data_IF_838319458257
#
_entry.id   IF_838319458257
#
_cell.length_a   1.000
_cell.length_b   1.000
_cell.length_c   1.000
_cell.angle_alpha   90.00
_cell.angle_beta   90.00
_cell.angle_gamma   90.00
#
_symmetry.space_group_name_H-M   'P 1'
#
loop_
_entity.id
_entity.type
_entity.pdbx_description
1 polymer ?
#
# COMPACT_ATOMS: atom_id res chain seq x y z
N UNK A 1 3.93 20.31 27.03
CA UNK A 1 2.77 20.85 26.04
C UNK A 1 2.75 20.63 24.62
N UNK A 2 1.24 20.03 24.75
CA UNK A 2 1.02 19.22 23.57
C UNK A 2 0.59 20.19 22.50
N UNK A 3 1.34 20.06 21.39
CA UNK A 3 0.70 20.81 20.06
C UNK A 3 -0.31 20.14 20.12
N UNK A 4 -1.36 20.91 19.29
CA UNK A 4 -2.58 20.24 18.42
C UNK A 4 -2.30 19.64 17.45
N UNK A 5 -2.27 17.77 17.58
CA UNK A 5 -2.03 17.16 16.32
C UNK A 5 -0.40 16.68 16.89
N UNK A 6 -0.10 16.69 18.13
CA UNK A 6 0.76 15.78 18.28
C UNK A 6 0.53 14.00 18.55
N UNK A 7 1.62 13.06 17.68
CA UNK A 7 1.22 11.84 17.17
C UNK A 7 2.06 11.04 18.46
N UNK A 8 2.33 11.66 19.26
CA UNK A 8 2.21 10.95 20.60
C UNK A 8 1.18 11.11 21.17
N UNK A 9 0.17 11.51 21.13
CA UNK A 9 -0.79 11.96 21.76
C UNK A 9 -2.05 10.40 21.34
N UNK A 10 -1.85 9.82 22.43
CA UNK A 10 -2.58 8.56 22.35
C UNK A 10 -4.40 8.86 22.10
N UNK A 11 -4.65 9.84 21.85
CA UNK A 11 -6.16 10.11 21.87
C UNK A 11 -6.58 9.86 20.26
N UNK A 12 -5.59 9.79 19.55
CA UNK A 12 -5.63 9.89 18.07
C UNK A 12 -4.96 9.23 17.37
N UNK A 13 -4.61 8.58 18.17
CA UNK A 13 -3.77 6.51 18.04
C UNK A 13 -2.81 5.94 18.65
N UNK A 14 -3.43 5.23 19.64
CA UNK A 14 -2.78 4.53 21.24
C UNK A 14 -1.65 3.34 20.00
N UNK A 15 -0.66 3.59 19.94
CA UNK A 15 0.20 2.39 19.20
C UNK A 15 0.22 1.47 20.33
N UNK A 16 0.31 1.61 21.36
CA UNK A 16 0.35 0.33 22.11
C UNK A 16 -0.99 -0.61 21.91
N UNK A 17 -2.18 -0.18 21.92
CA UNK A 17 -3.35 -0.84 21.81
C UNK A 17 -3.44 -1.54 20.64
N UNK A 18 -3.02 -1.20 18.85
CA UNK A 18 -2.65 -1.36 17.99
C UNK A 18 -2.06 -2.46 17.89
N UNK A 19 -0.35 -2.49 18.27
CA UNK A 19 0.42 -3.61 18.94
C UNK A 19 -0.15 -4.59 19.38
N UNK A 20 -0.97 -4.15 20.63
CA UNK A 20 -1.56 -5.30 21.35
C UNK A 20 -2.83 -6.27 20.53
N UNK A 21 -3.12 -5.29 19.80
CA UNK A 21 -4.66 -5.70 19.09
C UNK A 21 -4.24 -6.38 17.49
N UNK A 22 -2.71 -6.52 17.32
CA UNK A 22 -2.38 -6.51 15.73
C UNK A 22 -3.14 -8.10 15.32
N UNK A 23 -3.40 -8.20 13.79
CA UNK A 23 -4.39 -9.16 13.79
C UNK A 23 -3.48 -10.55 13.33
N UNK A 24 -3.84 -11.37 13.50
CA UNK A 24 -3.03 -12.67 13.20
C UNK A 24 -3.97 -13.30 12.02
N UNK A 25 -3.34 -14.93 12.20
CA UNK A 25 -3.65 -15.82 11.17
C UNK A 25 -5.57 -15.31 10.85
N UNK A 26 -5.84 -15.39 9.48
CA UNK A 26 -7.40 -14.99 9.38
C UNK A 26 -8.24 -16.44 8.81
N UNK A 27 -7.53 -17.21 8.66
CA UNK A 27 -8.19 -18.53 8.01
C UNK A 27 -9.35 -18.90 8.37
N UNK A 28 -9.48 -19.31 9.81
CA UNK A 28 -10.40 -19.47 10.40
C UNK A 28 -11.62 -18.79 10.95
N UNK A 29 -11.75 -17.50 10.05
CA UNK A 29 -12.64 -16.30 10.33
C UNK A 29 -13.01 -16.48 8.75
N UNK A 30 -12.58 -17.55 7.44
CA UNK A 30 -13.05 -17.26 6.11
C UNK A 30 -14.07 -18.04 6.09
N UNK A 31 -15.13 -17.64 5.71
CA UNK A 31 -16.31 -18.53 5.21
C UNK A 31 -15.71 -18.36 3.34
N UNK A 32 -15.13 -19.60 2.95
CA UNK A 32 -14.86 -20.20 2.23
C UNK A 32 -15.49 -21.36 0.98
N UNK A 33 -16.50 -22.21 1.35
CA UNK A 33 -18.10 -23.05 1.31
C UNK A 33 -18.61 -22.11 0.10
N UNK A 34 -18.91 -20.67 0.21
CA UNK A 34 -19.77 -20.47 -0.77
C UNK A 34 -19.27 -20.70 -2.35
N UNK A 35 -17.83 -20.42 -2.37
CA UNK A 35 -17.19 -20.68 -3.72
C UNK A 35 -17.26 -21.79 -4.56
N UNK A 36 -17.74 -22.98 -3.92
CA UNK A 36 -18.45 -24.24 -4.31
C UNK A 36 -19.25 -23.74 -5.18
N UNK A 37 -20.26 -23.39 -4.59
CA UNK A 37 -21.32 -23.12 -5.76
C UNK A 37 -21.05 -21.83 -7.02
N UNK A 38 -20.33 -20.48 -6.03
CA UNK A 38 -20.29 -19.34 -7.04
C UNK A 38 -18.86 -18.84 -7.02
N UNK A 39 -17.88 -19.77 -8.02
CA UNK A 39 -16.63 -19.29 -7.97
C UNK A 39 -16.55 -18.09 -8.56
N UNK A 40 -15.40 -17.37 -7.96
CA UNK A 40 -14.77 -16.37 -8.77
C UNK A 40 -14.17 -16.36 -10.01
N UNK A 41 -14.81 -15.48 -11.12
CA UNK A 41 -13.29 -15.67 -12.45
C UNK A 41 -12.66 -15.76 -12.79
N UNK A 42 -11.36 -16.11 -13.34
CA UNK A 42 -9.90 -16.34 -14.00
C UNK A 42 -9.52 -14.48 -13.47
N UNK A 43 -9.95 -13.55 -13.61
CA UNK A 43 -9.74 -12.41 -13.95
C UNK A 43 -9.52 -11.81 -12.47
N UNK A 44 -10.80 -11.80 -12.11
CA UNK A 44 -10.98 -11.89 -10.25
C UNK A 44 -9.79 -12.98 -9.17
N UNK A 45 -9.74 -13.53 -10.22
CA UNK A 45 -8.33 -14.38 -8.98
C UNK A 45 -7.28 -14.28 -9.56
N UNK A 46 -7.10 -13.56 -10.71
CA UNK A 46 -5.30 -13.12 -10.99
C UNK A 46 -5.60 -11.19 -10.61
N UNK A 47 -6.64 -10.76 -10.43
CA UNK A 47 -6.33 -9.15 -9.54
C UNK A 47 -6.14 -9.61 -7.93
N UNK A 48 -7.00 -10.42 -7.64
CA UNK A 48 -7.09 -11.22 -6.02
C UNK A 48 -5.20 -11.58 -5.73
N UNK A 49 -5.20 -12.15 -6.40
CA UNK A 49 -2.92 -12.46 -6.45
C UNK A 49 -2.70 -11.77 -6.65
N UNK A 50 -2.53 -10.55 -7.51
CA UNK A 50 -1.96 -9.55 -7.88
C UNK A 50 -1.79 -8.57 -6.36
N UNK A 51 -2.82 -8.32 -5.76
CA UNK A 51 -2.84 -7.44 -4.48
C UNK A 51 -2.63 -8.58 -3.19
N UNK A 52 -2.74 -9.97 -3.30
CA UNK A 52 -1.60 -10.94 -2.34
C UNK A 52 -0.51 -10.76 -2.59
N UNK A 53 0.26 -10.13 -4.06
CA UNK A 53 1.55 -10.26 -4.20
C UNK A 53 2.16 -8.87 -3.34
N UNK A 54 1.69 -8.25 -3.73
CA UNK A 54 1.39 -6.48 -3.20
C UNK A 54 1.59 -6.76 -1.77
N UNK A 55 0.71 -7.25 -0.99
CA UNK A 55 0.18 -7.45 0.60
C UNK A 55 1.72 -7.80 1.04
N UNK A 56 1.99 -9.19 0.34
CA UNK A 56 3.26 -9.94 0.66
C UNK A 56 4.60 -9.12 0.69
N UNK A 57 4.74 -8.32 -0.28
CA UNK A 57 6.09 -7.70 -0.78
C UNK A 57 5.96 -6.46 0.31
N UNK A 58 5.86 -6.16 1.12
CA UNK A 58 5.73 -5.14 2.29
C UNK A 58 6.52 -6.15 3.48
N UNK A 59 6.66 -7.39 3.80
CA UNK A 59 7.99 -7.81 4.24
C UNK A 59 9.22 -7.43 3.80
N UNK A 60 9.57 -7.57 2.10
CA UNK A 60 10.71 -7.07 1.87
C UNK A 60 11.24 -6.02 1.59
N UNK A 61 9.90 -4.96 1.38
CA UNK A 61 10.21 -3.64 1.42
C UNK A 61 10.94 -3.10 2.98
N UNK A 62 10.59 -3.88 4.12
CA UNK A 62 10.96 -2.75 5.63
C UNK A 62 11.93 -2.60 5.70
N UNK A 63 12.50 -4.19 5.37
CA UNK A 63 14.33 -3.85 5.55
C UNK A 63 14.61 -2.60 5.04
N UNK A 64 13.99 -1.92 3.67
CA UNK A 64 14.70 -0.98 3.27
C UNK A 64 14.10 0.57 3.91
N UNK A 65 13.17 0.42 4.46
CA UNK A 65 12.84 1.61 5.30
C UNK A 65 13.69 1.57 6.72
N UNK A 66 14.20 0.15 7.04
CA UNK A 66 14.19 0.36 8.80
C UNK A 66 16.36 0.49 8.65
N UNK A 67 16.51 0.73 7.37
CA UNK A 67 18.07 1.31 7.07
C UNK A 67 18.18 2.87 7.38
N UNK A 68 16.57 3.55 7.34
CA UNK A 68 16.73 4.57 7.03
C UNK A 68 16.35 5.72 8.50
N UNK A 69 16.55 6.66 8.72
CA UNK A 69 16.35 7.81 10.02
C UNK A 69 14.94 7.04 10.60
N UNK A 70 14.05 6.23 10.01
CA UNK A 70 12.91 6.29 10.43
C UNK A 70 12.95 4.78 11.72
N UNK A 71 13.89 3.84 11.74
CA UNK A 71 14.14 2.87 12.86
C UNK A 71 14.48 4.26 14.06
N UNK A 72 14.56 5.32 14.12
CA UNK A 72 14.92 6.13 15.07
C UNK A 72 14.03 6.41 15.79
N UNK A 73 12.43 6.34 14.86
CA UNK A 73 11.51 6.90 15.73
C UNK A 73 10.56 5.66 16.01
N UNK A 74 10.45 5.14 17.44
CA UNK A 74 9.99 4.20 18.01
C UNK A 74 8.87 3.50 17.84
N UNK A 75 7.77 5.24 17.47
CA UNK A 75 6.40 5.14 17.37
C UNK A 75 6.09 4.47 16.05
N UNK A 76 6.96 4.97 15.48
CA UNK A 76 6.78 4.63 13.44
C UNK A 76 7.10 3.11 13.40
N UNK A 77 8.59 3.04 14.49
CA UNK A 77 9.35 1.36 14.12
C UNK A 77 8.08 0.19 14.81
N UNK A 78 7.56 0.54 15.85
CA UNK A 78 6.46 -0.40 16.80
C UNK A 78 5.08 -0.66 15.86
N UNK A 79 4.71 0.65 14.94
CA UNK A 79 4.18 0.31 14.23
C UNK A 79 4.53 -0.69 12.78
N UNK A 80 5.35 0.31 12.21
CA UNK A 80 5.83 -0.69 10.61
C UNK A 80 5.99 -2.24 10.87
N UNK A 81 6.48 -2.56 12.03
CA UNK A 81 6.30 -4.17 12.54
C UNK A 81 5.37 -4.69 12.75
N UNK A 82 4.18 -4.27 13.15
CA UNK A 82 2.79 -4.68 13.55
C UNK A 82 2.08 -4.83 12.36
N UNK A 83 2.30 -3.58 11.23
CA UNK A 83 1.73 -3.80 10.06
C UNK A 83 2.26 -4.73 9.16
N UNK A 84 3.57 -4.79 8.99
CA UNK A 84 4.01 -5.78 8.20
C UNK A 84 3.67 -7.28 8.67
N UNK A 85 3.53 -7.47 10.15
CA UNK A 85 2.68 -8.43 10.40
C UNK A 85 1.75 -8.98 10.01
N UNK A 86 0.76 -7.88 9.92
CA UNK A 86 -0.93 -7.63 9.57
C UNK A 86 -0.57 -8.42 7.73
N UNK A 87 -0.15 -7.24 7.67
CA UNK A 87 0.14 -7.93 5.89
C UNK A 87 0.56 -9.06 5.27
N UNK A 88 1.78 -9.55 6.43
CA UNK A 88 1.78 -11.25 6.28
C UNK A 88 0.42 -11.90 6.37
N UNK A 89 -0.36 -11.74 7.11
CA UNK A 89 -1.65 -12.54 7.44
C UNK A 89 -2.46 -12.21 6.47
N UNK A 90 -3.13 -10.66 5.49
CA UNK A 90 -3.69 -10.79 4.13
C UNK A 90 -3.15 -11.12 3.53
N UNK A 91 -1.66 -11.08 3.02
CA UNK A 91 -1.63 -12.48 1.64
C UNK A 91 -1.69 -13.94 2.38
N UNK A 92 -1.90 -14.16 3.75
CA UNK A 92 -2.08 -15.77 3.45
C UNK A 92 -3.53 -15.52 3.69
N UNK A 93 -4.10 -14.76 4.00
CA UNK A 93 -5.81 -14.75 3.74
C UNK A 93 -6.32 -15.10 2.46
N UNK A 94 -5.39 -14.75 1.49
CA UNK A 94 -5.83 -14.10 0.05
C UNK A 94 -5.34 -15.41 -0.32
N UNK A 95 -3.92 -16.02 -0.07
CA UNK A 95 -3.72 -17.30 -0.54
C UNK A 95 -4.74 -18.64 -0.16
N UNK A 96 -5.86 -18.34 1.00
CA UNK A 96 -6.49 -19.35 1.17
C UNK A 96 -7.89 -19.45 0.15
N UNK A 97 -8.00 -18.09 -0.29
CA UNK A 97 -9.42 -17.93 -1.13
C UNK A 97 -8.73 -18.44 -2.82
N UNK A 98 -7.34 -17.94 -2.97
CA UNK A 98 -6.98 -18.86 -4.11
C UNK A 98 -6.76 -20.09 -4.32
N UNK A 99 -6.66 -21.11 -3.05
CA UNK A 99 -6.78 -22.71 -2.42
C UNK A 99 -7.94 -23.01 -2.72
N UNK A 100 -9.21 -22.25 -2.32
CA UNK A 100 -10.29 -22.38 -2.77
C UNK A 100 -11.04 -22.54 -3.69
N UNK A 101 -9.81 -21.89 -4.78
CA UNK A 101 -10.26 -22.34 -6.15
C UNK A 101 -9.49 -23.45 -6.82
N UNK A 102 -8.71 -24.01 -6.31
CA UNK A 102 -7.99 -25.04 -6.67
C UNK A 102 -6.51 -24.30 -7.35
N UNK A 103 -5.99 -23.12 -6.65
CA UNK A 103 -5.19 -22.00 -7.81
C UNK A 103 -3.77 -22.25 -6.61
N UNK A 104 -2.47 -22.37 -7.39
CA UNK A 104 -1.63 -21.97 -6.39
C UNK A 104 -1.35 -21.27 -5.09
N UNK A 105 -0.24 -21.31 -4.65
CA UNK A 105 -0.15 -20.16 -3.44
C UNK A 105 0.86 -19.04 -4.10
N UNK A 106 0.45 -17.65 -3.97
CA UNK A 106 1.08 -16.62 -4.20
C UNK A 106 1.90 -16.54 -4.47
N UNK A 107 3.58 -17.71 -3.76
CA UNK A 107 4.68 -18.05 -3.72
C UNK A 107 5.06 -19.21 -4.92
N UNK A 108 4.43 -19.87 -4.87
CA UNK A 108 4.27 -21.21 -5.65
C UNK A 108 4.45 -20.62 -7.19
N UNK A 109 3.73 -19.36 -7.48
CA UNK A 109 3.63 -19.37 -9.18
C UNK A 109 5.45 -18.39 -8.90
N UNK A 110 5.94 -18.84 -10.21
CA UNK A 110 7.22 -17.52 -10.43
C UNK A 110 6.89 -16.18 -11.33
N UNK A 111 7.51 -15.20 -10.99
CA UNK A 111 7.49 -14.09 -11.13
C UNK A 111 7.83 -14.25 -12.80
N UNK A 112 6.87 -13.74 -13.76
CA UNK A 112 7.41 -13.28 -14.89
C UNK A 112 8.34 -12.67 -15.41
N UNK A 113 8.57 -11.59 -16.58
CA UNK A 113 10.23 -10.61 -16.86
C UNK A 113 9.25 -9.39 -16.21
N UNK A 114 10.28 -8.71 -16.03
CA UNK A 114 9.82 -7.19 -15.38
C UNK A 114 9.81 -6.32 -16.27
N UNK A 115 9.02 -4.95 -16.49
CA UNK A 115 9.18 -3.93 -17.37
C UNK A 115 10.01 -3.52 -17.09
N UNK A 116 11.12 -2.71 -18.44
CA UNK A 116 12.18 -2.18 -18.17
C UNK A 116 12.17 -0.81 -18.94
N UNK A 117 11.66 0.06 -18.16
CA UNK A 117 11.44 1.76 -18.27
C UNK A 117 12.97 2.40 -17.63
N UNK A 118 13.31 3.33 -18.12
CA UNK A 118 14.59 4.22 -17.72
C UNK A 118 14.01 5.12 -16.53
N UNK A 119 12.28 5.54 -15.87
CA UNK A 119 11.68 5.56 -15.00
C UNK A 119 11.90 4.88 -13.70
N UNK A 120 12.08 3.35 -14.48
CA UNK A 120 11.88 2.05 -13.27
C UNK A 120 13.06 1.93 -12.72
N UNK A 121 14.21 2.09 -13.88
CA UNK A 121 15.93 2.01 -13.31
C UNK A 121 16.21 3.15 -11.94
N UNK A 122 15.43 3.89 -11.93
CA UNK A 122 15.87 4.96 -10.73
C UNK A 122 15.25 4.17 -8.87
N UNK A 123 13.52 3.72 -9.22
CA UNK A 123 13.41 3.22 -8.33
C UNK A 123 14.32 1.60 -7.88
N UNK A 124 14.75 0.65 -9.07
CA UNK A 124 15.58 -0.29 -9.36
C UNK A 124 17.12 -0.15 -8.48
N UNK A 125 17.44 0.89 -7.96
CA UNK A 125 19.00 1.35 -7.57
C UNK A 125 18.71 0.14 -6.23
N UNK A 126 19.72 -0.24 -6.29
CA UNK A 126 20.05 -1.09 -5.19
C UNK A 126 20.33 -0.90 -3.66
N UNK A 127 19.76 -1.69 -2.74
CA UNK A 127 19.56 -1.41 -1.34
C UNK A 127 20.79 -0.94 -1.04
N UNK A 128 22.43 -0.93 -1.73
CA UNK A 128 23.31 -0.10 -0.93
C UNK A 128 23.45 1.81 -1.67
N UNK A 129 22.69 1.56 -2.88
CA UNK A 129 22.51 3.62 -3.60
C UNK A 129 21.15 4.14 -2.53
N UNK A 130 20.13 2.77 -2.21
CA UNK A 130 19.11 3.34 -1.58
C UNK A 130 19.42 3.58 0.10
N UNK A 131 20.13 2.99 0.64
CA UNK A 131 20.68 3.08 1.90
C UNK A 131 21.65 4.24 2.20
N UNK A 132 22.64 4.33 0.75
CA UNK A 132 23.53 6.51 0.48
C UNK A 132 22.40 7.06 0.51
N UNK A 133 21.52 7.18 -0.04
CA UNK A 133 20.74 8.23 -0.34
C UNK A 133 19.84 8.44 0.94
N UNK A 134 19.53 7.71 1.18
CA UNK A 134 18.71 7.59 2.69
C UNK A 134 20.02 8.50 3.72
N UNK A 135 20.89 8.01 4.17
CA UNK A 135 21.94 8.71 4.94
C UNK A 135 21.75 9.99 4.94
N UNK A 136 21.50 10.79 3.63
CA UNK A 136 21.62 12.32 3.57
C UNK A 136 19.87 12.85 3.71
N UNK A 137 19.07 11.95 3.65
CA UNK A 137 17.54 12.40 3.47
C UNK A 137 17.66 13.19 5.40
N UNK A 138 18.00 12.52 5.91
CA UNK A 138 17.88 12.40 7.68
C UNK A 138 16.60 12.19 8.01
N UNK A 139 16.04 12.94 9.32
CA UNK A 139 15.03 12.77 10.23
C UNK A 139 13.53 13.14 9.02
N UNK A 140 13.63 13.85 7.91
CA UNK A 140 12.31 14.13 7.05
C UNK A 140 11.93 13.20 6.01
N UNK A 141 12.91 12.37 6.38
CA UNK A 141 13.00 10.82 5.34
C UNK A 141 11.44 9.93 5.94
N UNK A 142 10.87 10.14 7.47
CA UNK A 142 10.35 9.72 8.18
C UNK A 142 8.91 10.32 7.12
N UNK A 143 8.30 11.51 6.58
CA UNK A 143 7.22 12.06 6.01
C UNK A 143 7.10 11.26 4.97
N UNK A 144 8.02 11.15 4.46
CA UNK A 144 8.28 10.28 2.82
C UNK A 144 7.38 9.26 3.14
N UNK A 145 8.08 8.31 4.03
CA UNK A 145 7.89 7.03 3.96
C UNK A 145 6.39 7.20 4.59
N UNK A 146 5.84 8.10 5.22
CA UNK A 146 4.88 7.82 5.83
C UNK A 146 3.70 8.56 5.17
N UNK A 147 3.98 9.42 4.06
CA UNK A 147 2.98 9.68 3.07
C UNK A 147 3.40 8.45 2.17
N UNK A 148 3.92 8.13 1.74
CA UNK A 148 3.85 6.70 0.55
C UNK A 148 3.18 5.82 0.94
N UNK A 149 3.62 5.40 2.52
CA UNK A 149 2.49 4.51 2.89
C UNK A 149 0.72 4.73 2.93
N UNK A 150 0.37 6.09 2.89
CA UNK A 150 -0.63 6.56 2.91
C UNK A 150 -1.43 6.49 1.34
N UNK A 151 -0.47 7.21 0.52
CA UNK A 151 -0.87 6.95 -1.06
C UNK A 151 -1.41 5.74 -1.54
N UNK A 152 -0.12 4.69 -0.77
CA UNK A 152 -0.42 3.09 -1.14
C UNK A 152 -1.38 2.33 -0.87
N UNK A 153 -2.37 2.87 0.69
CA UNK A 153 -3.07 2.18 1.15
C UNK A 153 -4.43 2.99 -0.01
N UNK A 154 -4.71 3.59 -0.07
CA UNK A 154 -5.28 4.24 -0.71
C UNK A 154 -5.36 3.86 -2.62
N UNK A 155 -4.43 3.56 -2.98
CA UNK A 155 -3.94 2.73 -4.37
C UNK A 155 -4.72 0.79 -4.09
N UNK A 156 -4.24 1.07 -2.76
CA UNK A 156 -4.58 -0.31 -3.18
C UNK A 156 -6.44 -0.44 -2.43
N UNK A 157 -6.62 0.19 -1.96
CA UNK A 157 -8.01 -0.14 -1.29
C UNK A 157 -9.07 0.10 -2.41
N UNK A 158 -8.83 1.15 -3.89
CA UNK A 158 -9.26 1.12 -4.73
C UNK A 158 -8.88 -0.01 -5.60
N UNK A 159 -8.37 -0.53 -5.73
CA UNK A 159 -7.88 -1.93 -6.17
C UNK A 159 -8.64 -3.10 -5.97
N UNK A 160 -9.10 -3.41 -4.54
CA UNK A 160 -9.87 -3.66 -3.65
C UNK A 160 -11.50 -3.69 -4.17
N UNK A 161 -12.08 -1.95 -4.32
CA UNK A 161 -12.91 -1.88 -4.87
C UNK A 161 -13.46 -2.43 -5.87
N UNK A 162 -12.68 -2.29 -6.89
CA UNK A 162 -13.01 -2.30 -8.51
C UNK A 162 -12.64 -4.27 -8.05
N UNK A 163 -12.16 -4.74 -7.44
CA UNK A 163 -12.14 -6.83 -7.34
C UNK A 163 -13.66 -6.78 -6.61
N UNK A 164 -14.02 -6.35 -5.83
CA UNK A 164 -15.28 -6.27 -5.44
C UNK A 164 -16.62 -5.63 -6.38
N UNK A 165 -16.39 -5.10 -7.02
CA UNK A 165 -17.38 -4.38 -8.09
C UNK A 165 -17.58 -5.27 -8.80
N UNK A 166 -16.46 -5.61 -9.39
CA UNK A 166 -16.23 -6.60 -10.89
C UNK A 166 -16.68 -8.66 -10.54
N UNK A 167 -16.18 -8.67 -9.24
CA UNK A 167 -16.82 -10.36 -8.88
C UNK A 167 -18.40 -10.54 -8.67
N UNK A 168 -18.74 -9.42 -8.18
CA UNK A 168 -20.21 -8.92 -7.98
C UNK A 168 -20.36 -10.74 -6.84
N UNK A 169 -19.35 -10.99 -5.56
CA UNK A 169 -19.52 -12.23 -4.96
C UNK A 169 -19.50 -11.64 -3.97
N UNK A 170 -20.76 -12.18 -3.07
CA UNK A 170 -21.05 -11.53 -1.52
C UNK A 170 -20.11 -12.41 -0.74
N UNK A 171 -19.16 -13.90 -1.01
CA UNK A 171 -18.00 -14.19 -0.15
C UNK A 171 -16.93 -13.30 -0.31
N UNK A 172 -16.61 -12.89 -1.58
CA UNK A 172 -15.66 -11.95 -1.57
C UNK A 172 -15.92 -10.85 -1.15
N UNK A 173 -17.00 -10.27 -1.08
CA UNK A 173 -17.40 -8.84 -0.78
C UNK A 173 -16.56 -8.89 0.70
N UNK A 174 -17.28 -10.09 1.41
CA UNK A 174 -17.23 -10.24 3.19
C UNK A 174 -16.08 -9.83 3.52
N UNK A 175 -14.74 -11.10 2.66
CA UNK A 175 -13.80 -11.16 2.47
C UNK A 175 -13.07 -10.12 2.73
N UNK A 176 -13.14 -8.90 2.00
CA UNK A 176 -12.74 -7.75 1.71
C UNK A 176 -13.10 -6.66 2.63
N UNK A 177 -14.08 -6.68 3.21
CA UNK A 177 -14.71 -6.09 4.01
C UNK A 177 -13.66 -6.22 5.13
N UNK A 178 -13.34 -7.77 5.40
CA UNK A 178 -12.59 -7.88 6.55
C UNK A 178 -11.12 -7.35 6.17
N UNK A 179 -11.03 -7.84 5.40
CA UNK A 179 -9.46 -6.68 4.73
C UNK A 179 -9.32 -5.75 5.21
N UNK A 180 -10.36 -4.88 4.83
CA UNK A 180 -10.37 -3.38 4.75
C UNK A 180 -10.88 -2.78 6.37
N UNK A 181 -11.45 -3.25 7.36
CA UNK A 181 -11.55 -3.63 8.59
C UNK A 181 -9.91 -3.31 9.35
N UNK A 182 -9.26 -4.49 8.54
CA UNK A 182 -7.84 -4.17 9.11
C UNK A 182 -6.90 -3.26 8.66
N UNK A 183 -7.48 -2.81 7.30
CA UNK A 183 -6.33 -2.02 6.80
C UNK A 183 -6.90 -0.33 6.94
N UNK A 184 -8.02 -0.08 7.46
CA UNK A 184 -8.29 1.27 8.39
C UNK A 184 -7.55 1.89 9.34
N UNK A 185 -7.09 0.69 10.23
CA UNK A 185 -6.04 1.23 11.20
C UNK A 185 -4.67 1.74 10.51
N UNK A 186 -3.87 1.30 8.93
CA UNK A 186 -3.61 1.76 8.25
C UNK A 186 -3.10 2.57 8.36
N UNK A 187 -3.85 2.89 7.19
CA UNK A 187 -4.95 4.07 6.76
C UNK A 187 -4.35 5.16 7.82
N UNK A 188 -5.20 5.04 8.69
CA UNK A 188 -5.42 5.87 10.08
C UNK A 188 -3.89 6.15 10.66
N UNK A 189 -2.89 5.36 11.09
CA UNK A 189 -1.82 5.92 11.23
C UNK A 189 -1.06 6.40 10.35
N UNK A 190 -0.45 6.09 9.18
CA UNK A 190 -0.05 6.48 8.10
C UNK A 190 -0.73 8.59 7.84
N UNK A 191 -2.25 8.54 7.89
CA UNK A 191 -2.74 9.44 7.97
C UNK A 191 -2.05 10.64 8.96
N UNK A 192 -2.53 10.33 9.90
CA UNK A 192 -1.88 11.10 10.98
C UNK A 192 -0.32 11.85 11.28
N UNK A 193 0.58 10.88 10.78
CA UNK A 193 1.87 10.77 10.61
C UNK A 193 2.77 11.76 9.53
N UNK A 194 1.36 11.43 8.64
CA UNK A 194 1.41 12.40 7.59
C UNK A 194 1.21 13.78 7.35
N UNK A 195 0.41 13.68 8.07
CA UNK A 195 -0.30 15.54 8.03
C UNK A 195 0.98 16.48 9.24
N UNK A 196 0.92 15.30 10.44
CA UNK A 196 1.83 16.50 11.33
C UNK A 196 3.31 16.38 10.63
N UNK A 197 3.68 15.24 10.14
CA UNK A 197 5.32 15.84 9.89
C UNK A 197 5.59 16.79 8.32
N UNK A 198 4.04 16.73 8.14
CA UNK A 198 4.01 17.99 6.87
C UNK A 198 3.59 19.02 6.99
N UNK A 199 3.46 18.90 7.94
CA UNK A 199 2.81 20.59 8.84
C UNK A 199 3.99 21.47 9.29
N UNK A 200 5.07 20.07 10.11
CA UNK A 200 6.01 20.37 10.75
C UNK A 200 7.03 20.77 10.39
N UNK A 201 7.36 20.71 8.98
CA UNK A 201 8.77 20.61 8.43
C UNK A 201 8.53 20.89 6.73
N UNK A 202 9.08 22.26 6.37
CA UNK A 202 9.18 22.58 4.95
C UNK A 202 10.20 21.69 4.12
N UNK A 203 11.41 21.20 4.65
CA UNK A 203 12.28 19.98 4.42
C UNK A 203 11.32 18.87 4.07
N UNK A 204 10.17 18.14 4.86
CA UNK A 204 9.60 17.17 5.24
C UNK A 204 8.78 17.29 3.10
N UNK A 205 8.49 18.47 3.51
CA UNK A 205 7.85 18.57 2.30
C UNK A 205 8.04 18.54 1.02
N UNK A 206 9.28 19.55 0.75
CA UNK A 206 10.23 19.20 -0.20
C UNK A 206 10.46 17.85 -0.58
N UNK A 207 10.66 16.71 0.44
CA UNK A 207 11.57 15.70 -0.27
C UNK A 207 10.34 14.74 -0.35
N UNK A 208 8.94 15.08 0.29
CA UNK A 208 7.48 14.17 -0.49
C UNK A 208 7.57 14.55 -1.67
N UNK A 209 7.44 15.77 -2.18
CA UNK A 209 6.83 16.29 -3.22
C UNK A 209 7.80 15.50 -3.83
N UNK A 210 9.45 15.36 -3.77
CA UNK A 210 10.38 14.95 -4.98
C UNK A 210 9.81 13.30 -4.98
N UNK A 211 9.64 12.62 -4.10
CA UNK A 211 9.31 11.27 -4.12
C UNK A 211 7.93 10.88 -5.12
N UNK A 212 6.92 11.81 -4.18
CA UNK A 212 5.89 11.43 -4.90
C UNK A 212 5.63 11.56 -6.50
N UNK A 213 6.70 12.65 -7.14
CA UNK A 213 6.83 12.67 -8.44
C UNK A 213 7.24 11.40 -9.53
N UNK A 214 8.08 10.88 -8.80
CA UNK A 214 8.93 10.20 -9.14
C UNK A 214 8.52 8.31 -8.92
N UNK A 215 7.51 8.39 -7.99
CA UNK A 215 7.23 6.84 -7.18
C UNK A 215 6.43 6.37 -8.32
N UNK A 216 6.40 5.11 -8.39
CA UNK A 216 5.68 3.98 -9.17
C UNK A 216 4.65 2.93 -8.14
N UNK A 217 3.28 3.08 -8.59
CA UNK A 217 2.29 2.60 -7.77
C UNK A 217 1.78 1.56 -8.35
N UNK A 218 0.89 0.22 -7.49
CA UNK A 218 1.04 0.52 -5.96
C UNK A 218 2.76 0.77 -5.67
N UNK A 219 3.34 0.61 -4.26
CA UNK A 219 4.29 -0.31 -3.63
C UNK A 219 4.39 -1.21 -3.85
N UNK A 220 5.59 -1.64 -4.32
CA UNK A 220 6.32 -2.99 -5.03
C UNK A 220 6.16 -3.84 -6.33
N UNK A 221 5.14 -2.71 -7.00
CA UNK A 221 4.76 -2.73 -8.52
C UNK A 221 6.32 -3.37 -9.28
N UNK A 222 7.12 -2.82 -9.21
CA UNK A 222 8.66 -2.50 -9.71
C UNK A 222 9.01 -3.90 -10.05
N UNK A 223 8.67 -4.87 -9.21
CA UNK A 223 9.34 -6.04 -7.98
C UNK A 223 7.97 -7.51 -9.48
N UNK A 224 6.97 -6.92 -9.82
CA UNK A 224 5.86 -7.73 -10.18
C UNK A 224 6.20 -7.46 -12.09
N UNK A 225 5.46 -9.01 -12.49
CA UNK A 225 5.81 -9.41 -13.96
C UNK A 225 5.23 -8.24 -14.66
N UNK A 226 5.81 -7.47 -15.56
CA UNK A 226 5.52 -6.79 -17.05
C UNK A 226 3.70 -6.69 -16.88
N UNK A 227 3.37 -8.07 -17.41
CA UNK A 227 1.69 -8.44 -17.77
C UNK A 227 1.12 -8.18 -16.78
N UNK A 228 1.21 -9.09 -15.30
CA UNK A 228 0.31 -8.23 -13.83
C UNK A 228 -0.07 -6.66 -13.75
N UNK A 229 1.70 -6.17 -14.12
CA UNK A 229 1.41 -4.81 -13.92
C UNK A 229 0.74 -4.10 -15.25
N UNK A 230 0.87 -4.47 -16.27
CA UNK A 230 -0.02 -3.94 -17.33
C UNK A 230 -1.60 -4.31 -17.40
N UNK A 231 -2.09 -5.59 -16.43
CA UNK A 231 -2.92 -6.04 -16.27
C UNK A 231 -3.83 -5.35 -14.97
N UNK A 232 -2.88 -4.91 -13.87
CA UNK A 232 -3.31 -3.91 -13.03
C UNK A 232 -3.53 -2.45 -13.60
N UNK A 233 -3.12 -1.78 -14.39
CA UNK A 233 -3.08 -0.31 -14.30
C UNK A 233 -4.49 -0.48 -15.61
N UNK A 234 -4.79 -1.26 -16.46
CA UNK A 234 -5.84 -1.52 -17.45
C UNK A 234 -7.40 -2.16 -16.20
N UNK A 235 -7.03 -2.74 -15.70
CA UNK A 235 -7.95 -3.21 -14.76
C UNK A 235 -8.69 -1.89 -13.38
N UNK A 236 -7.69 -1.44 -13.10
CA UNK A 236 -8.01 -0.71 -11.76
C UNK A 236 -8.22 0.63 -12.05
N UNK A 237 -7.51 1.52 -13.55
CA UNK A 237 -7.15 3.17 -13.66
C UNK A 237 -7.67 3.14 -15.17
N UNK A 238 -7.66 1.81 -16.01
CA UNK A 238 -7.87 2.02 -17.31
C UNK A 238 -9.59 2.65 -17.55
N UNK A 239 -9.87 2.96 -18.40
CA UNK A 239 -10.97 3.87 -19.20
C UNK A 239 -11.52 5.02 -18.23
N UNK A 240 -13.07 5.60 -18.21
CA UNK A 240 -13.73 6.40 -18.18
C UNK A 240 -13.47 6.65 -16.07
N UNK A 241 -14.00 5.81 -15.90
CA UNK A 241 -14.52 5.51 -14.51
C UNK A 241 -13.01 5.27 -13.82
N UNK A 242 -11.90 4.79 -14.26
CA UNK A 242 -10.47 4.59 -14.03
C UNK A 242 -10.04 6.36 -13.63
N UNK A 243 -9.88 6.67 -15.24
CA UNK A 243 -9.78 8.01 -14.53
C UNK A 243 -10.13 9.18 -14.03
N UNK A 244 -11.55 8.77 -13.76
CA UNK A 244 -12.33 9.40 -12.29
C UNK A 244 -12.07 9.18 -10.74
N UNK A 245 -11.35 7.86 -10.91
CA UNK A 245 -11.04 7.03 -9.49
C UNK A 245 -9.22 7.61 -9.43
N UNK A 246 -8.68 7.98 -10.28
CA UNK A 246 -7.18 8.25 -10.32
C UNK A 246 -7.61 10.00 -9.88
N UNK A 247 -8.20 10.57 -10.70
CA UNK A 247 -8.27 12.15 -10.13
C UNK A 247 -8.85 12.09 -8.89
N UNK A 248 -9.54 11.39 -8.18
CA UNK A 248 -10.25 11.61 -7.33
C UNK A 248 -8.97 10.99 -5.96
N UNK A 249 -8.08 10.20 -6.25
CA UNK A 249 -6.91 10.08 -5.18
C UNK A 249 -5.49 11.13 -5.58
N UNK A 250 -5.77 12.07 -6.87
CA UNK A 250 -5.11 12.98 -7.19
C UNK A 250 -5.42 14.02 -6.29
N UNK A 251 -6.70 14.33 -6.12
CA UNK A 251 -7.44 15.44 -5.20
C UNK A 251 -6.97 15.08 -3.82
N UNK A 252 -7.08 14.17 -3.10
CA UNK A 252 -6.69 13.22 -1.64
C UNK A 252 -5.28 13.45 -1.51
N UNK A 253 -4.37 13.49 -3.01
CA UNK A 253 -2.62 13.66 -2.47
C UNK A 253 -2.89 15.48 -2.37
N UNK A 254 -3.37 15.89 -3.11
CA UNK A 254 -3.36 17.40 -3.09
C UNK A 254 -4.03 18.13 -1.78
N UNK A 255 -5.08 17.76 -1.16
CA UNK A 255 -5.60 18.06 0.16
C UNK A 255 -4.53 17.53 1.05
N UNK A 256 -3.07 17.21 1.17
CA UNK A 256 -2.31 16.33 2.60
C UNK A 256 -1.34 18.20 2.62
N UNK A 257 -1.13 18.60 3.79
CA UNK A 257 -0.42 20.10 3.85
C UNK A 257 0.83 19.90 2.97
N UNK A 258 1.17 21.05 2.90
CA UNK A 258 2.74 21.34 1.62
C UNK A 258 1.71 20.46 0.16
N UNK A 259 1.42 19.72 -0.36
CA UNK A 259 0.75 18.98 -0.98
C UNK A 259 0.08 20.09 -1.96
N UNK A 260 0.21 20.45 -3.16
CA UNK A 260 -0.62 20.76 -4.35
C UNK A 260 -1.15 20.17 -5.49
N UNK A 261 -2.43 20.73 -6.51
CA UNK A 261 -2.43 20.67 -7.58
C UNK A 261 -1.67 19.67 -8.39
N UNK A 262 -0.63 20.34 -8.18
CA UNK A 262 0.42 19.67 -9.34
C UNK A 262 1.14 18.66 -8.75
N UNK A 263 1.01 18.06 -7.55
CA UNK A 263 1.67 16.79 -6.81
C UNK A 263 0.47 16.07 -7.24
N UNK A 264 -0.64 16.28 -7.05
CA UNK A 264 -1.98 15.51 -7.08
C UNK A 264 -2.15 15.16 -8.83
N UNK A 265 -1.71 16.27 -9.93
CA UNK A 265 -2.23 15.44 -10.94
C UNK A 265 -1.18 14.63 -11.18
N UNK A 266 0.26 14.57 -10.62
CA UNK A 266 1.63 14.01 -10.85
C UNK A 266 1.66 13.02 -10.58
N UNK A 267 0.63 12.42 -9.54
CA UNK A 267 0.42 11.07 -9.06
C UNK A 267 -0.57 10.52 -10.12
N UNK A 268 -2.10 11.17 -10.72
CA UNK A 268 -2.92 10.85 -10.72
C UNK A 268 -2.33 10.23 -12.32
N UNK A 269 -1.36 11.10 -13.21
CA UNK A 269 -0.91 10.62 -14.34
C UNK A 269 -0.13 9.41 -14.09
N UNK A 270 0.64 9.12 -13.33
CA UNK A 270 1.30 7.77 -12.64
C UNK A 270 0.36 6.49 -12.68
N UNK A 271 -1.10 7.14 -12.30
CA UNK A 271 -1.86 5.98 -12.34
C UNK A 271 -2.58 5.34 -13.12
N UNK A 272 -2.18 6.45 -13.80
CA UNK A 272 -2.92 6.03 -15.56
C UNK A 272 -2.35 6.17 -16.94
N UNK A 273 -0.58 6.19 -16.17
CA UNK A 273 0.32 5.67 -17.75
C UNK A 273 0.49 4.42 -18.24
#
# INVERSE_FOLDING_TARGET
>A
MSIDGDPYDTTDFDIREFTLTAQGNLRGELDLAPFEATPLDDDALRLLRHLGRLESATMENLRNLLVTATHKDARVTAFLVSWAFEKFWLADAIDAVLQAHGRPRLKEVAEGPRRHTPSEAVERRGPITRAIEAMGKGVPIVAVHMTTGLVDEWVMGDAYDVLVERAANPALTAIVERIRSIKARHERFFGIESHWRLEDSARAVKQTRASLTTAVWPVGAVERADSERTFFDATVYGGADGHVRADALGDRVSALPGMDAAIGSAVTRKLTA
#
